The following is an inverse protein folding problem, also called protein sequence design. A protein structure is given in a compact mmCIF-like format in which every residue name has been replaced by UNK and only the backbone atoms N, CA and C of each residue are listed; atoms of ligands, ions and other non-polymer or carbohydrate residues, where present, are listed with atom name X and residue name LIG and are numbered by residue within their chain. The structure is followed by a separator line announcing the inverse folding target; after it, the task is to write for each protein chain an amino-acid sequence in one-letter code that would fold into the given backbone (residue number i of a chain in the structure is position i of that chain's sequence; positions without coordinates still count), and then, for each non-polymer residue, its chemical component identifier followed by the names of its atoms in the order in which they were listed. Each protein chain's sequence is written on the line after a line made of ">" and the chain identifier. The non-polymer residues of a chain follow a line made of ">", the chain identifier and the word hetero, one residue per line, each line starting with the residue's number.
data_IF_256975502573
#
_entry.id   IF_256975502573
#
_cell.length_a   1.000
_cell.length_b   1.000
_cell.length_c   1.000
_cell.angle_alpha   90.00
_cell.angle_beta   90.00
_cell.angle_gamma   90.00
#
_symmetry.space_group_name_H-M   'P 1'
#
loop_
_entity.id
_entity.type
_entity.pdbx_description
1 polymer ?
#
# COMPACT_ATOMS: atom_id res chain seq x y z
N UNK A 1 -13.16 -13.80 -45.76
CA UNK A 1 -14.19 -13.31 -45.26
C UNK A 1 -12.76 -13.00 -43.77
N UNK A 2 -12.76 -11.84 -43.56
CA UNK A 2 -11.24 -11.86 -42.28
C UNK A 2 -11.93 -11.90 -40.76
N UNK A 3 -11.76 -12.80 -40.43
CA UNK A 3 -11.98 -13.13 -38.65
C UNK A 3 -12.08 -11.61 -38.03
N UNK A 4 -13.04 -11.12 -37.63
CA UNK A 4 -13.13 -9.63 -36.81
C UNK A 4 -12.47 -10.42 -35.65
N UNK A 5 -11.03 -9.85 -35.32
CA UNK A 5 -10.80 -9.81 -33.69
C UNK A 5 -11.49 -9.39 -32.88
N UNK A 6 -12.15 -10.33 -32.15
CA UNK A 6 -13.25 -10.14 -31.00
C UNK A 6 -12.37 -9.30 -30.08
N UNK A 7 -12.12 -7.80 -30.17
CA UNK A 7 -11.78 -7.21 -28.95
C UNK A 7 -12.23 -6.91 -27.89
N UNK A 8 -11.68 -7.80 -26.68
CA UNK A 8 -12.13 -8.04 -25.55
C UNK A 8 -12.40 -6.26 -25.02
N UNK A 9 -13.36 -5.78 -24.77
CA UNK A 9 -13.28 -4.18 -24.45
C UNK A 9 -11.95 -4.26 -22.95
N UNK A 10 -11.22 -2.94 -23.32
CA UNK A 10 -10.17 -2.64 -22.62
C UNK A 10 -10.73 -2.71 -21.41
N UNK A 11 -10.44 -3.52 -20.06
CA UNK A 11 -10.11 -3.43 -19.11
C UNK A 11 -9.97 -2.06 -18.24
N UNK A 12 -10.81 -1.04 -17.51
CA UNK A 12 -10.60 0.25 -17.15
C UNK A 12 -9.54 0.33 -16.22
N UNK A 13 -8.29 1.14 -16.64
CA UNK A 13 -7.39 0.86 -15.70
C UNK A 13 -8.00 2.72 -15.01
N UNK A 14 -7.81 3.03 -13.58
CA UNK A 14 -8.16 4.34 -13.06
C UNK A 14 -6.56 5.15 -13.40
N UNK A 15 -6.45 6.41 -13.17
CA UNK A 15 -5.56 7.16 -13.09
C UNK A 15 -4.63 7.01 -12.29
N UNK A 16 -4.80 6.47 -10.89
CA UNK A 16 -3.97 5.81 -10.02
C UNK A 16 -3.51 4.96 -10.15
N UNK A 17 -3.60 4.06 -10.93
CA UNK A 17 -2.44 2.99 -11.76
C UNK A 17 -1.81 3.13 -12.85
N UNK A 18 -2.89 3.80 -13.67
CA UNK A 18 -2.23 4.45 -15.17
C UNK A 18 -0.97 5.47 -14.92
N UNK A 19 -1.20 6.32 -14.11
CA UNK A 19 -0.08 7.29 -14.03
C UNK A 19 1.38 7.02 -13.22
N UNK A 20 0.73 6.05 -12.60
CA UNK A 20 1.98 5.07 -11.44
C UNK A 20 2.22 3.90 -11.84
N UNK A 21 2.13 3.57 -13.27
CA UNK A 21 2.61 2.19 -13.81
C UNK A 21 4.32 2.11 -13.10
N UNK A 22 5.10 2.53 -13.27
CA UNK A 22 6.45 2.47 -12.62
C UNK A 22 6.87 2.21 -11.74
N UNK A 23 6.08 3.02 -10.54
CA UNK A 23 6.00 2.97 -9.38
C UNK A 23 5.70 1.21 -8.90
N UNK A 24 4.67 1.42 -9.38
CA UNK A 24 3.82 0.00 -9.03
C UNK A 24 4.49 -1.42 -9.41
N UNK A 25 5.18 -1.24 -10.08
CA UNK A 25 6.04 -2.28 -11.21
C UNK A 25 7.25 -2.35 -10.40
N UNK A 26 8.25 -1.01 -10.11
CA UNK A 26 9.56 -1.10 -9.47
C UNK A 26 8.75 -1.63 -7.75
N UNK A 27 8.07 -1.65 -7.31
CA UNK A 27 8.13 -1.43 -5.79
C UNK A 27 7.66 -0.69 -5.33
N UNK A 28 7.42 0.55 -5.19
CA UNK A 28 7.54 1.55 -4.92
C UNK A 28 6.23 2.05 -4.20
N UNK A 29 6.02 2.32 -2.89
CA UNK A 29 4.66 3.00 -2.18
C UNK A 29 4.49 4.40 -3.04
N UNK A 30 3.34 5.02 -3.50
CA UNK A 30 2.87 6.33 -4.11
C UNK A 30 1.45 6.85 -3.61
N UNK A 31 1.25 7.70 -3.70
CA UNK A 31 0.24 8.38 -3.41
C UNK A 31 -0.31 8.95 -4.49
N UNK A 32 -1.43 9.08 -5.38
CA UNK A 32 -2.52 9.47 -5.56
C UNK A 32 -3.48 10.56 -5.70
N UNK A 33 -3.45 11.93 -5.87
CA UNK A 33 -4.90 12.76 -5.80
C UNK A 33 -5.51 12.72 -7.10
N UNK A 34 -6.89 12.88 -6.67
CA UNK A 34 -7.64 13.88 -8.06
C UNK A 34 -7.58 15.06 -8.18
N UNK A 35 -7.91 15.73 -9.47
CA UNK A 35 -8.23 17.00 -8.99
C UNK A 35 -9.50 17.16 -8.18
N UNK A 36 -8.86 18.44 -7.26
CA UNK A 36 -10.61 19.39 -6.72
C UNK A 36 -11.61 19.92 -7.48
N UNK A 37 -12.66 18.90 -7.63
CA UNK A 37 -13.37 18.98 -8.13
C UNK A 37 -14.39 20.80 -7.75
N UNK A 38 -15.09 21.03 -8.98
CA UNK A 38 -15.63 22.54 -9.40
C UNK A 38 -16.40 23.00 -7.88
N UNK A 39 -17.48 21.98 -7.81
CA UNK A 39 -18.04 21.88 -6.95
C UNK A 39 -17.43 22.44 -5.06
N UNK A 40 -16.29 22.14 -5.47
CA UNK A 40 -15.86 22.13 -3.75
C UNK A 40 -14.75 23.12 -3.64
N UNK A 41 -15.61 24.42 -3.33
CA UNK A 41 -14.79 25.78 -3.16
C UNK A 41 -13.84 25.49 -1.91
N UNK A 42 -12.52 25.71 -2.66
CA UNK A 42 -11.40 25.51 -1.65
C UNK A 42 -10.67 27.24 -1.13
N UNK A 43 -9.98 27.32 -0.08
CA UNK A 43 -9.78 28.41 0.43
C UNK A 43 -9.04 28.88 -0.49
N UNK A 44 -9.44 30.17 -0.88
CA UNK A 44 -8.70 30.72 -1.50
C UNK A 44 -7.86 31.68 -0.59
N UNK A 45 -6.31 31.95 -1.11
CA UNK A 45 -5.52 33.05 -0.61
C UNK A 45 -6.49 35.00 -0.25
N UNK A 46 -7.18 34.82 -0.84
CA UNK A 46 -7.70 36.06 -0.71
C UNK A 46 -9.43 35.72 -0.34
N UNK A 47 -9.77 35.15 0.22
CA UNK A 47 -10.66 34.93 0.79
C UNK A 47 -10.76 34.52 2.37
N UNK A 48 -11.67 35.45 3.56
CA UNK A 48 -11.19 34.89 4.73
C UNK A 48 -12.71 33.81 5.13
N UNK A 49 -13.34 33.31 3.83
CA UNK A 49 -14.34 32.88 4.57
C UNK A 49 -13.98 31.04 4.06
N UNK A 50 -14.12 30.25 5.35
CA UNK A 50 -13.78 28.77 5.13
C UNK A 50 -14.63 28.50 3.87
N UNK A 51 -13.80 27.71 3.06
CA UNK A 51 -14.25 26.81 1.33
C UNK A 51 -15.64 25.53 1.88
N UNK A 52 -16.35 25.15 0.97
CA UNK A 52 -17.07 24.69 1.36
C UNK A 52 -17.33 23.10 2.00
N UNK A 53 -18.11 22.90 2.93
CA UNK A 53 -17.77 21.99 4.07
C UNK A 53 -17.89 20.59 3.45
N UNK A 54 -16.82 19.47 3.87
CA UNK A 54 -16.53 18.70 2.99
C UNK A 54 -16.68 17.57 4.39
N UNK A 55 -17.12 16.30 3.85
CA UNK A 55 -17.35 15.24 4.15
C UNK A 55 -16.37 14.31 3.65
N UNK A 56 -15.05 13.60 4.30
CA UNK A 56 -14.25 12.50 3.84
C UNK A 56 -14.58 11.04 4.77
N UNK A 57 -14.72 9.97 3.87
CA UNK A 57 -14.59 8.98 4.04
C UNK A 57 -13.29 8.09 3.97
N UNK A 58 -12.88 7.25 4.55
CA UNK A 58 -11.50 6.84 4.23
C UNK A 58 -12.06 4.91 4.68
N UNK A 59 -11.57 3.99 3.72
CA UNK A 59 -11.50 2.43 3.88
C UNK A 59 -10.27 2.20 3.09
N UNK A 60 -9.62 0.66 3.27
CA UNK A 60 -9.19 -0.03 2.35
C UNK A 60 -8.70 -1.33 1.75
N UNK A 61 -8.09 -1.48 1.15
CA UNK A 61 -8.51 -2.99 0.37
C UNK A 61 -6.75 -3.84 0.69
N UNK A 62 -7.23 -5.14 0.77
CA UNK A 62 -6.10 -6.20 0.30
C UNK A 62 -4.85 -5.79 1.89
N UNK A 63 -5.53 -5.48 3.15
CA UNK A 63 -4.77 -6.04 4.21
C UNK A 63 -4.19 -7.51 4.60
N UNK A 64 -5.13 -8.65 4.01
CA UNK A 64 -4.88 -9.36 4.20
C UNK A 64 -3.95 -10.32 3.40
N UNK A 65 -3.77 -10.69 1.95
CA UNK A 65 -3.40 -10.91 1.19
C UNK A 65 -1.64 -10.93 1.08
N UNK A 66 -0.89 -12.08 0.84
CA UNK A 66 0.36 -12.35 0.44
C UNK A 66 0.91 -11.64 -0.65
N UNK A 67 0.13 -11.36 -1.96
CA UNK A 67 0.40 -10.98 -2.96
C UNK A 67 -0.18 -9.17 -3.37
N UNK A 68 0.38 -8.77 -3.82
CA UNK A 68 0.00 -7.22 -4.30
C UNK A 68 -0.18 -6.11 -2.90
N UNK A 69 -0.15 -5.27 -3.45
CA UNK A 69 -0.10 -3.45 -2.30
C UNK A 69 -1.17 -3.69 -1.80
N UNK A 70 -1.43 -3.00 -0.61
CA UNK A 70 -2.55 -2.75 0.21
C UNK A 70 -2.95 -1.15 -0.18
N UNK A 71 -3.69 -1.18 -0.44
CA UNK A 71 -4.38 0.35 -0.93
C UNK A 71 -5.53 1.04 0.17
N UNK A 72 -4.67 2.19 0.62
CA UNK A 72 -5.96 3.14 1.10
C UNK A 72 -6.21 3.76 0.38
N UNK A 73 -8.07 4.18 0.46
CA UNK A 73 -8.86 4.39 -0.27
C UNK A 73 -9.18 6.01 0.33
N UNK A 74 -9.41 7.62 -0.01
CA UNK A 74 -10.14 8.28 0.89
C UNK A 74 -11.27 9.04 -0.41
N UNK A 75 -12.32 9.24 -0.59
CA UNK A 75 -13.80 9.76 -0.68
C UNK A 75 -13.69 11.37 -0.37
N UNK A 76 -13.77 12.44 -1.12
CA UNK A 76 -14.58 13.92 -0.12
C UNK A 76 -15.60 14.00 -1.25
N UNK A 77 -16.47 14.93 -0.70
CA UNK A 77 -17.19 15.67 -1.21
C UNK A 77 -18.13 16.32 -0.42
N UNK A 78 -19.34 17.49 -0.97
CA UNK A 78 -19.78 18.56 0.09
C UNK A 78 -20.87 17.74 0.97
N UNK A 79 -20.91 18.36 2.25
CA UNK A 79 -21.78 17.32 3.38
C UNK A 79 -23.27 17.17 2.62
N UNK A 80 -23.36 18.58 2.27
CA UNK A 80 -24.98 18.86 1.40
C UNK A 80 -25.48 17.44 0.34
N UNK A 81 -24.62 17.35 -0.57
CA UNK A 81 -25.27 16.03 -1.31
C UNK A 81 -24.50 14.99 -1.27
N UNK A 82 -23.59 14.51 -0.06
CA UNK A 82 -23.20 12.81 -0.16
C UNK A 82 -24.36 12.21 -0.03
N UNK A 83 -25.47 12.09 0.70
CA UNK A 83 -26.36 10.80 0.54
C UNK A 83 -27.28 10.88 -0.28
N UNK A 84 -28.12 12.25 -1.05
CA UNK A 84 -28.58 11.65 -2.40
C UNK A 84 -27.80 11.63 -3.11
N UNK A 85 -26.11 12.00 -4.10
CA UNK A 85 -25.91 11.80 -4.67
C UNK A 85 -25.19 10.09 -4.53
N UNK A 86 -24.38 10.11 -3.44
CA UNK A 86 -23.81 8.68 -3.31
C UNK A 86 -24.71 7.28 -3.05
N UNK A 87 -26.00 7.79 -1.92
CA UNK A 87 -26.94 6.85 -1.64
C UNK A 87 -28.12 6.58 -2.36
N UNK A 88 -28.72 7.74 -2.97
CA UNK A 88 -30.00 7.80 -3.70
C UNK A 88 -29.71 7.67 -5.15
N UNK A 89 -28.89 8.14 -5.61
CA UNK A 89 -28.53 7.88 -7.03
C UNK A 89 -27.34 7.14 -7.80
N UNK A 90 -26.38 6.78 -6.63
CA UNK A 90 -25.75 5.87 -7.34
C UNK A 90 -25.26 4.75 -6.54
N UNK A 91 -26.36 4.03 -5.12
CA UNK A 91 -26.33 3.66 -4.29
C UNK A 91 -24.73 2.64 -4.17
N UNK A 92 -24.00 3.41 -3.45
CA UNK A 92 -22.38 3.41 -2.61
C UNK A 92 -22.85 2.46 -1.55
N UNK A 93 -23.99 2.36 -0.98
CA UNK A 93 -24.39 1.74 0.25
C UNK A 93 -25.07 0.71 0.37
N UNK A 94 -24.98 -0.01 -0.53
CA UNK A 94 -25.23 -1.67 -0.69
C UNK A 94 -23.98 -2.27 -0.56
N UNK A 95 -23.09 -2.48 0.08
CA UNK A 95 -21.43 -3.05 -0.05
C UNK A 95 -21.70 -4.63 -0.01
N UNK A 96 -23.16 -5.31 0.39
CA UNK A 96 -23.14 -6.52 -0.01
C UNK A 96 -23.61 -7.37 -1.49
N UNK A 97 -23.50 -6.45 -2.65
CA UNK A 97 -24.14 -6.02 -3.68
C UNK A 97 -23.37 -5.53 -4.54
N UNK A 98 -22.51 -4.89 -4.05
CA UNK A 98 -21.31 -4.19 -5.49
C UNK A 98 -20.51 -5.61 -6.09
N UNK A 99 -20.76 -5.99 -7.14
CA UNK A 99 -20.11 -6.63 -7.91
C UNK A 99 -18.87 -6.21 -8.45
N UNK A 100 -17.94 -6.99 -8.86
CA UNK A 100 -16.50 -6.20 -9.46
C UNK A 100 -16.41 -5.25 -10.51
N UNK A 101 -17.87 -5.82 -11.84
CA UNK A 101 -17.82 -4.62 -12.66
C UNK A 101 -18.61 -3.71 -11.99
N UNK A 102 -19.97 -3.92 -11.34
CA UNK A 102 -20.12 -2.12 -10.40
C UNK A 102 -19.33 -1.49 -10.01
N UNK A 103 -18.49 -2.27 -9.66
CA UNK A 103 -17.00 -1.15 -8.77
C UNK A 103 -16.34 -0.56 -9.94
N UNK A 104 -16.18 -1.27 -11.01
CA UNK A 104 -15.24 -0.85 -12.21
C UNK A 104 -16.07 0.53 -12.61
N UNK A 105 -17.55 0.28 -13.28
CA UNK A 105 -18.23 1.17 -13.44
C UNK A 105 -18.49 2.29 -12.96
N UNK A 106 -18.22 2.20 -11.65
CA UNK A 106 -18.44 3.25 -10.55
C UNK A 106 -17.15 4.15 -10.57
N UNK A 107 -16.49 3.54 -10.37
CA UNK A 107 -14.88 4.17 -10.83
C UNK A 107 -14.45 4.66 -11.90
N UNK A 108 -15.06 4.32 -13.15
CA UNK A 108 -15.06 4.50 -14.45
C UNK A 108 -15.82 5.96 -14.35
N UNK A 109 -16.78 6.61 -13.59
CA UNK A 109 -17.70 7.14 -12.94
C UNK A 109 -17.11 8.48 -12.72
N UNK A 110 -16.38 8.26 -11.58
CA UNK A 110 -15.69 9.22 -10.59
C UNK A 110 -14.03 9.67 -11.46
N UNK A 111 -13.84 8.71 -12.52
CA UNK A 111 -13.09 9.77 -13.14
C UNK A 111 -13.30 10.21 -14.86
N UNK A 112 -14.15 10.10 -14.79
CA UNK A 112 -15.00 10.68 -16.19
C UNK A 112 -15.37 12.39 -15.98
N UNK A 113 -14.06 12.98 -16.81
CA UNK A 113 -14.48 14.36 -16.44
C UNK A 113 -16.29 15.29 -16.74
N UNK A 114 -17.10 14.54 -17.99
CA UNK A 114 -18.26 14.83 -17.84
C UNK A 114 -19.18 14.55 -17.00
N UNK A 115 -18.80 13.80 -16.11
CA UNK A 115 -19.90 12.97 -15.30
C UNK A 115 -20.04 13.56 -13.94
N UNK A 116 -21.36 13.62 -13.43
CA UNK A 116 -21.48 14.51 -12.14
C UNK A 116 -20.86 14.16 -10.92
N UNK A 117 -20.38 13.03 -10.33
CA UNK A 117 -19.55 12.20 -9.61
C UNK A 117 -17.94 13.15 -9.64
N UNK A 118 -17.21 13.04 -10.81
CA UNK A 118 -16.42 13.75 -11.02
C UNK A 118 -16.66 15.01 -10.81
N UNK A 119 -17.30 15.44 -11.10
CA UNK A 119 -17.66 17.24 -10.95
C UNK A 119 -17.54 17.70 -9.62
N UNK A 120 -18.26 16.84 -9.36
CA UNK A 120 -18.63 16.97 -7.79
C UNK A 120 -18.28 16.59 -6.51
N UNK A 121 -17.31 15.54 -6.58
CA UNK A 121 -16.44 14.77 -5.87
C UNK A 121 -14.92 14.43 -5.82
N UNK A 122 -14.09 14.00 -5.20
CA UNK A 122 -12.83 13.88 -5.23
C UNK A 122 -12.68 12.55 -4.84
N UNK A 123 -11.37 11.80 -4.91
CA UNK A 123 -10.58 11.33 -4.04
C UNK A 123 -9.10 10.92 -4.09
N UNK A 124 -9.03 10.10 -3.65
CA UNK A 124 -7.21 9.84 -3.70
C UNK A 124 -6.56 8.50 -2.78
N UNK A 125 -5.80 7.88 -3.46
CA UNK A 125 -5.28 6.61 -2.76
C UNK A 125 -3.77 6.93 -2.22
N UNK A 126 -3.58 5.55 -1.09
CA UNK A 126 -2.00 5.20 -1.13
C UNK A 126 -1.80 4.19 -1.16
N UNK A 127 -1.43 3.69 -2.38
CA UNK A 127 -0.70 2.10 -2.47
C UNK A 127 0.40 2.12 -1.72
N UNK A 128 0.22 1.11 -0.58
CA UNK A 128 1.56 0.20 0.12
C UNK A 128 2.01 -0.72 -0.47
N UNK A 129 2.85 -0.81 -1.07
CA UNK A 129 3.61 -1.74 -1.75
C UNK A 129 3.87 -2.99 -1.07
N UNK A 130 3.80 -4.45 -1.76
CA UNK A 130 4.45 -5.22 -0.97
C UNK A 130 5.77 -5.07 -0.45
N UNK A 131 6.86 -4.67 -1.33
CA UNK A 131 7.99 -4.26 -0.84
C UNK A 131 8.09 -3.31 0.16
N UNK A 132 7.52 -1.93 0.27
CA UNK A 132 7.90 -1.53 1.46
C UNK A 132 6.86 -1.87 2.84
N UNK A 133 5.97 -2.89 2.73
CA UNK A 133 5.65 -3.22 3.77
C UNK A 133 6.93 -4.40 4.69
N UNK A 134 7.12 -4.95 3.63
CA UNK A 134 7.92 -5.94 3.96
C UNK A 134 8.93 -5.31 4.60
N UNK A 135 9.97 -4.28 3.80
CA UNK A 135 10.75 -3.44 4.70
C UNK A 135 10.32 -2.46 5.99
N UNK A 136 9.33 -2.21 6.09
CA UNK A 136 8.99 -1.83 7.41
C UNK A 136 8.31 -2.84 8.79
N UNK A 137 7.81 -3.81 7.60
CA UNK A 137 7.98 -4.97 9.17
C UNK A 137 8.94 -5.74 9.54
N UNK A 138 9.59 -5.95 8.54
CA UNK A 138 11.23 -6.38 8.65
C UNK A 138 12.56 -5.44 9.31
N UNK A 139 12.07 -3.98 9.23
CA UNK A 139 12.92 -3.46 10.03
C UNK A 139 13.94 -3.53 11.27
N UNK A 140 15.18 -3.24 11.04
CA UNK A 140 15.84 -3.52 11.94
C UNK A 140 15.64 -2.54 13.20
N UNK A 141 16.09 -2.70 14.69
CA UNK A 141 16.05 -1.87 15.93
C UNK A 141 14.87 -1.18 16.08
N UNK A 142 13.57 -1.52 15.59
CA UNK A 142 11.98 -1.33 15.97
C UNK A 142 10.85 -2.15 15.37
N UNK A 143 10.17 -1.92 16.05
CA UNK A 143 8.52 -2.36 15.34
C UNK A 143 7.62 -1.47 14.44
N UNK A 144 7.76 -0.95 13.05
CA UNK A 144 6.70 -0.31 12.51
C UNK A 144 5.99 -1.88 11.87
N UNK A 145 5.22 -1.86 12.67
CA UNK A 145 4.29 -2.89 12.24
C UNK A 145 3.00 -2.53 11.39
N UNK A 146 2.20 -3.73 10.55
CA UNK A 146 1.45 -2.41 9.49
C UNK A 146 0.15 -1.94 10.26
N UNK A 147 -0.11 -2.04 11.70
CA UNK A 147 -0.86 -0.71 11.86
C UNK A 147 -0.49 0.35 11.87
N UNK A 148 0.73 0.77 12.17
CA UNK A 148 1.14 1.53 12.30
C UNK A 148 1.67 2.28 10.32
N UNK A 149 1.75 1.48 9.42
CA UNK A 149 1.75 1.63 8.48
C UNK A 149 0.32 2.27 8.03
N UNK A 150 -0.45 1.18 7.83
CA UNK A 150 -1.71 2.03 7.68
C UNK A 150 -2.32 3.21 8.34
N UNK A 151 -1.81 3.50 10.08
CA UNK A 151 -2.52 4.65 10.58
C UNK A 151 -1.42 5.74 9.55
N UNK A 152 -0.08 5.92 9.31
CA UNK A 152 0.47 7.00 8.17
C UNK A 152 -0.13 7.19 7.23
N UNK A 153 -0.37 5.77 6.41
CA UNK A 153 -1.30 5.90 4.97
C UNK A 153 -2.21 6.89 5.39
N UNK A 154 -3.65 6.69 6.26
CA UNK A 154 -4.62 7.33 7.15
C UNK A 154 -4.63 8.83 6.53
N UNK A 155 -3.43 9.35 7.79
CA UNK A 155 -2.85 10.68 8.17
C UNK A 155 -2.55 11.13 6.72
N UNK A 156 -1.34 10.31 5.91
CA UNK A 156 -1.37 11.07 4.85
C UNK A 156 -2.33 11.59 4.23
N UNK A 157 -3.32 10.78 3.44
CA UNK A 157 -4.24 11.02 2.49
C UNK A 157 -5.28 12.23 3.05
N UNK A 158 -5.46 12.07 4.70
CA UNK A 158 -6.13 13.40 5.28
C UNK A 158 -5.36 14.37 5.37
N UNK A 159 -3.69 14.67 5.36
CA UNK A 159 -3.29 16.12 5.14
C UNK A 159 -3.14 16.35 3.80
N UNK A 160 -3.03 15.40 2.50
CA UNK A 160 -2.64 15.70 1.32
C UNK A 160 -4.03 16.51 0.85
N UNK A 161 -5.27 15.81 1.27
CA UNK A 161 -6.73 16.75 0.86
C UNK A 161 -6.61 17.59 1.46
N UNK A 162 -6.06 17.79 3.03
CA UNK A 162 -6.23 19.23 3.29
C UNK A 162 -5.46 20.40 2.68
N UNK A 163 -3.99 19.87 2.12
CA UNK A 163 -3.09 20.57 1.44
C UNK A 163 -3.25 21.28 0.07
N UNK A 164 -4.24 20.54 -0.35
CA UNK A 164 -5.24 20.96 -1.53
C UNK A 164 -6.55 22.28 -1.88
N UNK A 165 -6.30 22.46 -0.12
CA UNK A 165 -7.62 23.33 0.11
C UNK A 165 -8.96 22.73 0.55
N UNK A 166 -9.13 21.54 0.31
CA UNK A 166 -10.38 21.23 0.81
C UNK A 166 -10.91 21.67 1.89
N UNK A 167 -11.92 22.56 2.26
CA UNK A 167 -12.07 22.38 3.42
C UNK A 167 -12.95 20.97 4.18
N UNK A 168 -12.11 20.02 4.79
CA UNK A 168 -13.15 18.98 5.44
C UNK A 168 -13.38 18.93 7.24
N UNK A 169 -14.64 18.96 7.00
CA UNK A 169 -15.06 19.58 8.87
C UNK A 169 -15.23 17.87 9.59
N UNK A 170 -15.81 16.77 8.20
CA UNK A 170 -16.24 15.58 8.84
C UNK A 170 -15.05 14.12 8.25
N UNK A 171 -14.91 13.31 9.36
CA UNK A 171 -13.95 12.35 8.43
C UNK A 171 -14.77 11.02 9.35
N UNK A 172 -15.15 10.23 8.37
CA UNK A 172 -15.55 8.57 8.61
C UNK A 172 -14.75 7.94 8.20
N UNK A 173 -14.34 7.40 9.17
CA UNK A 173 -13.20 5.84 8.90
C UNK A 173 -13.69 4.46 9.35
N UNK A 174 -13.39 3.59 8.23
CA UNK A 174 -13.23 2.17 8.62
C UNK A 174 -12.24 1.32 9.04
N UNK A 175 -12.74 0.29 9.96
CA UNK A 175 -11.74 -0.40 10.88
C UNK A 175 -11.98 -1.30 11.02
N UNK A 176 -10.83 -2.74 11.13
CA UNK A 176 -10.78 -3.96 11.60
C UNK A 176 -10.50 -4.10 13.06
N UNK A 177 -10.06 -3.24 13.77
CA UNK A 177 -9.24 -2.75 14.78
C UNK A 177 -10.54 -2.12 16.62
N UNK A 178 -9.69 -2.00 17.42
CA UNK A 178 -10.49 -1.03 18.15
C UNK A 178 -11.10 0.72 17.77
N UNK A 179 -12.06 0.84 17.38
CA UNK A 179 -11.97 2.55 17.24
C UNK A 179 -12.33 3.21 18.21
N UNK A 180 -11.78 2.99 18.90
CA UNK A 180 -11.71 4.11 20.07
C UNK A 180 -10.25 4.62 20.46
N UNK A 181 -9.20 3.66 19.97
CA UNK A 181 -8.04 4.20 19.99
C UNK A 181 -7.50 4.41 18.83
N UNK A 182 -7.73 4.24 17.48
CA UNK A 182 -7.49 4.69 16.48
C UNK A 182 -8.38 6.54 16.48
N UNK A 183 -9.97 5.89 16.78
CA UNK A 183 -10.04 7.71 16.60
C UNK A 183 -9.88 8.69 17.96
N UNK A 184 -8.98 8.20 18.52
CA UNK A 184 -8.34 9.37 19.82
C UNK A 184 -6.99 9.60 19.20
N UNK A 185 -6.25 8.91 18.59
CA UNK A 185 -4.91 9.52 17.53
C UNK A 185 -5.20 10.10 16.62
N UNK A 186 -6.48 9.76 15.78
CA UNK A 186 -6.81 10.59 14.75
C UNK A 186 -6.71 11.89 14.84
N UNK A 187 -7.92 11.83 15.97
CA UNK A 187 -8.35 12.96 16.56
C UNK A 187 -7.16 13.80 17.37
N UNK A 188 -6.11 13.45 18.01
CA UNK A 188 -4.69 14.38 18.13
C UNK A 188 -4.20 14.98 17.19
N UNK A 189 -4.59 14.32 16.30
CA UNK A 189 -3.36 14.75 14.90
C UNK A 189 -4.19 15.91 14.23
N UNK A 190 -5.77 15.49 13.81
CA UNK A 190 -6.54 16.44 13.30
C UNK A 190 -7.69 17.01 14.19
N UNK A 191 -7.33 18.19 15.72
CA UNK A 191 -8.35 18.61 16.58
C UNK A 191 -9.47 19.11 16.10
N UNK A 192 -9.17 20.03 14.99
CA UNK A 192 -10.70 20.80 14.44
C UNK A 192 -11.89 20.12 13.33
N UNK A 193 -11.27 18.63 13.24
CA UNK A 193 -12.05 17.88 12.30
C UNK A 193 -12.87 16.84 13.21
N UNK A 194 -14.20 16.92 13.26
CA UNK A 194 -15.10 15.51 13.76
C UNK A 194 -14.77 14.62 12.88
N UNK A 195 -13.88 13.48 14.05
CA UNK A 195 -13.58 12.46 13.42
C UNK A 195 -14.54 10.98 13.83
N UNK A 196 -15.30 10.51 13.32
CA UNK A 196 -15.74 8.89 13.52
C UNK A 196 -15.29 7.53 13.23
N UNK A 197 -14.85 7.16 13.81
CA UNK A 197 -13.92 5.89 13.39
C UNK A 197 -15.35 4.57 14.20
N UNK A 198 -15.39 3.65 12.69
CA UNK A 198 -16.88 2.78 13.55
C UNK A 198 -15.95 1.18 12.61
N UNK A 199 -16.71 -0.05 13.01
CA UNK A 199 -16.25 -1.06 12.25
C UNK A 199 -18.08 -1.38 11.19
N UNK A 200 -17.56 -1.62 9.80
CA UNK A 200 -18.39 -2.12 9.03
C UNK A 200 -18.56 -0.13 8.16
N UNK A 201 -17.79 0.25 8.82
CA UNK A 201 -18.50 1.68 8.27
C UNK A 201 -18.66 1.96 7.05
N UNK A 202 -18.10 1.28 5.59
CA UNK A 202 -18.63 1.37 4.64
C UNK A 202 -20.13 0.87 4.21
N UNK A 203 -20.79 0.31 4.82
CA UNK A 203 -21.80 0.10 5.79
C UNK A 203 -22.78 0.82 6.13
N UNK A 204 -22.43 1.91 6.53
CA UNK A 204 -23.27 2.86 7.49
C UNK A 204 -23.06 4.30 6.64
N UNK A 205 -22.02 4.57 6.00
CA UNK A 205 -21.33 5.77 5.66
C UNK A 205 -21.10 5.76 4.04
N UNK A 206 -21.95 6.24 3.52
CA UNK A 206 -22.22 6.44 2.10
C UNK A 206 -20.47 7.01 1.14
N UNK A 207 -19.78 7.69 1.75
CA UNK A 207 -18.54 8.58 1.57
C UNK A 207 -17.81 7.23 2.06
N UNK A 208 -17.83 6.64 2.85
CA UNK A 208 -16.43 5.26 2.89
C UNK A 208 -17.11 4.32 2.06
N UNK A 209 -18.32 4.30 2.14
CA UNK A 209 -18.42 3.12 0.53
C UNK A 209 -17.92 3.27 -0.30
N UNK A 210 -18.10 4.78 -1.11
CA UNK A 210 -17.38 5.15 -2.06
C UNK A 210 -15.71 5.33 -2.05
N UNK A 211 -14.98 5.08 -0.71
CA UNK A 211 -13.87 4.69 -0.30
C UNK A 211 -13.41 3.51 -0.48
N UNK A 212 -13.88 2.64 -0.73
CA UNK A 212 -13.60 1.47 -0.21
C UNK A 212 -13.96 0.99 -1.78
N UNK A 213 -14.98 1.15 -2.84
CA UNK A 213 -14.99 1.31 -3.94
C UNK A 213 -13.33 1.50 -4.72
N UNK A 214 -13.13 2.79 -4.93
CA UNK A 214 -11.78 3.28 -4.88
C UNK A 214 -10.83 2.46 -4.70
N UNK A 215 -10.78 2.09 -3.46
CA UNK A 215 -9.66 1.35 -2.88
C UNK A 215 -9.78 -0.05 -3.79
N UNK A 216 -10.75 -1.01 -3.29
CA UNK A 216 -10.94 -1.89 -4.24
C UNK A 216 -10.48 -2.20 -5.65
N UNK A 217 -11.02 -1.48 -6.59
CA UNK A 217 -10.96 -1.59 -7.60
C UNK A 217 -9.36 -1.03 -8.09
N UNK A 218 -8.70 -0.05 -7.50
CA UNK A 218 -7.19 -0.06 -7.80
C UNK A 218 -6.42 -1.09 -7.13
N UNK A 219 -6.66 -1.64 -6.23
CA UNK A 219 -6.06 -2.96 -5.66
C UNK A 219 -5.99 -3.80 -6.61
N UNK A 220 -7.26 -4.31 -7.36
CA UNK A 220 -7.36 -5.29 -8.59
C UNK A 220 -6.94 -5.11 -9.56
N UNK A 221 -7.19 -3.97 -10.05
CA UNK A 221 -5.99 -3.50 -11.30
C UNK A 221 -4.69 -3.76 -11.14
N UNK A 222 -4.44 -3.26 -9.67
CA UNK A 222 -2.56 -3.19 -10.10
C UNK A 222 -2.76 -4.62 -9.54
N UNK A 223 -3.18 -5.34 -8.98
CA UNK A 223 -2.73 -7.18 -8.90
C UNK A 223 -2.56 -7.36 -10.58
N UNK A 224 -3.77 -7.05 -11.27
CA UNK A 224 -3.72 -7.47 -12.59
C UNK A 224 -2.45 -7.08 -13.47
N UNK A 225 -1.95 -5.95 -13.47
CA UNK A 225 -0.96 -5.22 -14.03
C UNK A 225 0.51 -5.82 -12.92
N UNK A 226 0.54 -6.40 -12.22
CA UNK A 226 1.83 -6.92 -11.31
C UNK A 226 1.67 -8.72 -12.01
N UNK A 227 0.62 -8.96 -12.33
CA UNK A 227 0.74 -10.11 -12.79
C UNK A 227 0.99 -10.49 -14.23
N UNK A 228 0.70 -9.37 -15.08
CA UNK A 228 1.06 -9.23 -16.69
C UNK A 228 2.57 -8.86 -16.38
N UNK A 229 3.31 -8.19 -15.58
CA UNK A 229 4.44 -7.79 -15.79
C UNK A 229 5.30 -9.26 -15.56
N UNK A 230 4.93 -9.80 -14.40
CA UNK A 230 5.21 -11.38 -14.22
C UNK A 230 5.10 -12.49 -15.15
N UNK A 231 4.36 -12.40 -15.76
CA UNK A 231 4.15 -13.16 -16.79
C UNK A 231 5.16 -12.94 -18.45
N UNK A 232 5.12 -11.68 -18.04
CA UNK A 232 6.07 -11.26 -19.65
C UNK A 232 7.98 -11.84 -18.83
N UNK A 233 8.39 -11.38 -17.76
CA UNK A 233 9.67 -11.71 -17.44
C UNK A 233 9.60 -13.23 -17.52
N UNK A 234 9.07 -13.73 -16.94
CA UNK A 234 8.66 -15.52 -17.14
C UNK A 234 8.86 -16.32 -18.20
N UNK A 235 8.21 -15.37 -19.67
CA UNK A 235 8.47 -16.17 -20.83
C UNK A 235 8.95 -16.67 -21.20
N UNK A 236 10.31 -16.75 -21.03
CA UNK A 236 11.93 -17.33 -21.62
C UNK A 236 12.24 -18.07 -20.61
N UNK A 237 11.72 -18.31 -19.70
CA UNK A 237 12.21 -19.66 -18.55
C UNK A 237 11.22 -20.69 -17.94
N UNK A 238 10.33 -21.20 -18.30
CA UNK A 238 9.52 -22.08 -17.22
C UNK A 238 7.75 -21.75 -17.41
N UNK A 239 7.40 -23.60 -18.40
CA UNK A 239 5.82 -23.90 -18.44
C UNK A 239 5.31 -24.09 -17.60
N UNK A 240 6.06 -24.22 -16.28
CA UNK A 240 5.38 -24.92 -15.05
C UNK A 240 4.72 -23.64 -14.48
N UNK A 241 4.57 -23.08 -13.98
CA UNK A 241 4.10 -21.57 -13.21
C UNK A 241 2.73 -21.55 -13.77
N UNK A 242 1.50 -21.55 -12.68
CA UNK A 242 0.36 -21.14 -12.94
C UNK A 242 -0.16 -19.99 -13.31
N UNK A 243 -1.11 -19.43 -14.69
CA UNK A 243 -1.29 -18.19 -15.40
C UNK A 243 -1.90 -17.73 -14.42
N UNK A 244 -2.10 -18.05 -12.93
CA UNK A 244 -3.01 -17.24 -12.26
C UNK A 244 -2.43 -17.40 -10.42
N UNK A 245 -2.20 -16.72 -9.66
CA UNK A 245 -1.90 -16.40 -8.37
C UNK A 245 -3.58 -16.61 -7.53
N UNK A 246 -4.20 -16.60 -8.05
CA UNK A 246 -6.10 -16.57 -8.11
C UNK A 246 -6.16 -15.36 -6.42
N UNK A 247 -7.01 -15.56 -5.69
CA UNK A 247 -7.19 -14.55 -5.07
C UNK A 247 -5.98 -13.74 -4.36
N UNK A 248 -4.86 -14.15 -3.76
CA UNK A 248 -3.21 -13.80 -3.33
C UNK A 248 -3.76 -13.98 -1.70
N UNK A 249 -4.46 -14.80 -1.20
CA UNK A 249 -4.73 -15.34 0.07
C UNK A 249 -3.84 -16.55 0.34
N UNK A 250 -3.63 -16.34 1.46
CA UNK A 250 -2.67 -17.64 2.13
C UNK A 250 -3.75 -18.93 2.38
N UNK A 251 -5.19 -18.74 2.43
CA UNK A 251 -6.04 -19.48 2.36
C UNK A 251 -6.65 -20.16 1.05
N UNK A 252 -5.97 -19.29 -0.11
CA UNK A 252 -6.54 -20.21 -1.40
C UNK A 252 -5.39 -20.81 -1.90
N UNK A 253 -5.94 -21.71 -2.31
CA UNK A 253 -5.10 -23.09 -2.53
C UNK A 253 -4.48 -22.80 -3.84
N UNK A 254 -4.58 -21.62 -4.49
CA UNK A 254 -4.02 -21.66 -6.24
C UNK A 254 -2.86 -20.02 -5.95
N UNK A 255 -3.24 -19.83 -4.84
CA UNK A 255 -2.29 -18.87 -4.28
C UNK A 255 -1.09 -19.26 -4.15
N UNK A 256 -1.29 -20.52 -3.26
CA UNK A 256 -0.37 -21.21 -2.50
C UNK A 256 0.94 -22.58 -3.15
N UNK A 257 0.01 -22.80 -4.43
CA UNK A 257 0.35 -23.88 -5.23
C UNK A 257 1.09 -22.68 -6.17
N UNK A 258 0.93 -21.09 -6.02
CA UNK A 258 1.84 -20.44 -7.44
C UNK A 258 3.18 -19.78 -6.71
N UNK A 259 3.01 -19.51 -5.06
CA UNK A 259 4.26 -19.00 -4.13
C UNK A 259 5.18 -20.65 -4.73
N UNK A 260 4.90 -21.72 -4.47
CA UNK A 260 5.43 -22.80 -4.54
C UNK A 260 6.50 -23.13 -5.48
N UNK A 261 5.93 -22.72 -7.07
CA UNK A 261 6.46 -22.77 -7.89
C UNK A 261 7.20 -21.36 -8.42
N UNK A 262 6.73 -19.85 -8.09
CA UNK A 262 7.38 -18.75 -8.26
C UNK A 262 8.52 -18.58 -7.28
N UNK A 263 8.60 -19.60 -6.31
CA UNK A 263 9.96 -18.84 -5.35
C UNK A 263 10.82 -18.88 -6.10
N UNK A 264 12.25 -17.99 -6.33
CA UNK A 264 13.27 -18.55 -7.23
C UNK A 264 14.36 -18.44 -5.44
N UNK A 265 15.45 -19.78 -5.63
CA UNK A 265 16.37 -20.28 -4.65
C UNK A 265 17.07 -19.31 -3.95
N UNK A 266 17.73 -17.76 -4.66
CA UNK A 266 18.23 -16.85 -4.08
C UNK A 266 17.72 -15.66 -3.77
N UNK A 267 16.54 -14.92 -4.56
CA UNK A 267 16.20 -14.17 -4.40
C UNK A 267 14.73 -14.06 -3.55
N UNK A 268 14.09 -15.46 -3.37
CA UNK A 268 12.92 -15.25 -3.28
C UNK A 268 11.76 -14.92 -4.28
N UNK A 269 10.47 -14.08 -3.95
CA UNK A 269 10.05 -13.54 -4.51
C UNK A 269 10.30 -12.13 -5.01
N UNK A 270 9.77 -11.98 -6.19
CA UNK A 270 9.06 -10.16 -6.89
C UNK A 270 8.86 -9.41 -5.88
N UNK A 271 8.50 -7.95 -6.44
CA UNK A 271 7.64 -7.02 -6.23
C UNK A 271 6.34 -7.42 -5.33
N UNK A 272 5.66 -7.97 -6.01
CA UNK A 272 4.35 -8.93 -5.86
C UNK A 272 4.13 -9.78 -4.61
N UNK A 273 5.37 -9.77 -4.24
CA UNK A 273 4.89 -10.53 -2.79
C UNK A 273 5.33 -10.35 -1.27
N UNK A 274 4.54 -10.13 -0.58
CA UNK A 274 4.63 -9.79 1.06
C UNK A 274 5.91 -10.74 1.71
N UNK A 275 6.90 -10.44 1.44
CA UNK A 275 8.20 -10.79 2.39
C UNK A 275 7.85 -11.46 4.14
N UNK A 276 6.74 -10.25 4.71
CA UNK A 276 6.83 -10.21 6.37
C UNK A 276 5.69 -11.33 6.18
N UNK A 277 4.92 -11.62 5.60
CA UNK A 277 3.81 -12.47 5.76
C UNK A 277 4.53 -14.04 6.55
N UNK A 278 4.00 -14.81 7.65
CA UNK A 278 4.03 -15.81 8.08
C UNK A 278 4.02 -17.19 7.01
N UNK A 279 3.40 -17.09 5.74
CA UNK A 279 3.34 -18.00 4.80
C UNK A 279 4.53 -18.07 4.14
N UNK A 280 5.03 -16.72 3.84
CA UNK A 280 6.34 -16.62 3.16
C UNK A 280 7.26 -16.65 3.65
N UNK A 281 7.88 -16.44 4.92
CA UNK A 281 8.71 -16.37 5.91
C UNK A 281 9.09 -18.25 5.91
N UNK A 282 8.00 -18.96 6.04
CA UNK A 282 8.07 -20.05 6.26
C UNK A 282 8.55 -20.56 5.25
N UNK A 283 8.05 -20.29 3.97
CA UNK A 283 8.56 -21.02 2.55
C UNK A 283 10.04 -20.83 2.71
N UNK A 284 10.16 -19.52 2.90
CA UNK A 284 11.81 -19.01 2.50
C UNK A 284 12.59 -19.69 3.57
N UNK A 285 12.24 -19.68 4.42
CA UNK A 285 13.40 -20.75 5.93
C UNK A 285 12.89 -22.34 5.94
N UNK A 286 12.05 -23.28 5.27
CA UNK A 286 11.74 -24.14 5.31
C UNK A 286 12.83 -25.23 5.11
N UNK A 287 13.68 -25.99 5.84
CA UNK A 287 14.89 -26.67 5.54
C UNK A 287 14.35 -27.70 4.25
N UNK A 288 15.86 -27.44 3.82
CA UNK A 288 15.66 -28.22 2.44
C UNK A 288 14.19 -27.64 1.17
N UNK A 289 13.84 -26.63 1.54
CA UNK A 289 12.97 -26.19 0.47
C UNK A 289 13.49 -25.59 -0.96
N UNK A 290 13.14 -24.97 -1.46
CA UNK A 290 13.17 -24.42 -2.61
C UNK A 290 14.27 -23.19 -2.62
N UNK A 291 14.13 -22.71 -1.45
CA UNK A 291 14.69 -21.17 -0.96
C UNK A 291 16.42 -21.31 -0.20
N UNK A 292 16.81 -20.88 -0.71
CA UNK A 292 18.60 -20.57 -0.23
C UNK A 292 18.43 -19.96 1.17
N UNK A 293 18.32 -20.36 2.48
CA UNK A 293 18.11 -20.02 3.78
C UNK A 293 19.19 -18.52 3.74
N UNK A 294 19.02 -17.60 4.24
CA UNK A 294 19.75 -16.25 4.61
C UNK A 294 19.49 -16.52 6.14
N UNK A 295 20.79 -16.12 6.31
CA UNK A 295 21.37 -15.83 8.23
C UNK A 295 21.48 -14.25 8.16
N UNK A 296 20.68 -13.96 9.14
CA UNK A 296 20.86 -12.26 9.11
C UNK A 296 21.36 -11.78 10.42
N UNK A 297 22.46 -10.97 10.56
CA UNK A 297 22.36 -10.77 11.98
C UNK A 297 21.68 -10.57 13.19
N UNK A 298 21.01 -11.04 14.18
CA UNK A 298 20.11 -11.30 15.33
C UNK A 298 20.89 -9.39 16.64
N UNK A 299 20.18 -9.11 16.84
CA UNK A 299 20.54 -8.21 18.12
C UNK A 299 20.47 -9.20 19.32
N UNK A 300 20.00 -10.28 19.40
CA UNK A 300 20.50 -11.21 20.42
C UNK A 300 21.66 -12.36 20.26
N UNK A 301 21.88 -12.29 19.61
CA UNK A 301 23.72 -12.89 18.91
C UNK A 301 24.87 -11.79 20.35
N UNK A 302 24.94 -11.96 21.22
CA UNK A 302 26.21 -11.64 21.82
C UNK A 302 27.92 -11.34 20.76
N UNK A 303 27.58 -12.49 19.98
CA UNK A 303 28.86 -12.56 19.11
C UNK A 303 28.97 -11.66 18.01
N UNK A 304 28.24 -10.69 17.98
CA UNK A 304 28.00 -9.70 16.82
C UNK A 304 28.55 -8.81 17.39
N UNK A 305 30.32 -8.67 16.97
CA UNK A 305 30.96 -7.42 17.26
C UNK A 305 30.38 -6.16 16.19
N UNK A 306 30.01 -5.05 17.45
CA UNK A 306 29.29 -3.82 16.07
C UNK A 306 30.56 -3.32 15.48
N UNK A 307 30.45 -2.91 14.13
CA UNK A 307 31.52 -2.61 13.23
C UNK A 307 32.21 -1.70 13.57
N UNK A 308 31.69 -0.48 14.67
CA UNK A 308 32.36 0.61 15.67
C UNK A 308 33.47 0.06 16.22
N UNK A 309 33.38 -1.25 16.59
CA UNK A 309 34.57 -1.59 17.63
C UNK A 309 35.49 -2.32 16.84
N UNK A 310 35.79 -2.28 15.37
CA UNK A 310 36.73 -2.29 14.40
C UNK A 310 37.07 -0.65 14.46
N UNK A 311 36.68 0.35 14.92
CA UNK A 311 37.15 1.53 14.42
C UNK A 311 37.59 1.85 15.81
N UNK A 312 37.51 1.78 17.25
CA UNK A 312 37.52 1.95 18.32
C UNK A 312 39.08 1.66 18.77
N UNK A 313 40.28 2.39 18.78
CA UNK A 313 41.23 2.91 18.77
C UNK A 313 41.47 2.37 20.47
N UNK A 314 40.56 2.56 21.46
CA UNK A 314 40.91 1.96 22.64
C UNK A 314 41.10 0.27 22.90
N UNK A 315 42.62 -0.37 23.30
CA UNK A 315 42.77 -1.11 22.81
C UNK A 315 42.76 -2.34 23.81
N UNK A 316 41.20 -2.81 24.15
CA UNK A 316 41.25 -4.25 24.56
C UNK A 316 41.44 -5.37 23.73
N UNK A 317 42.03 -6.19 24.42
CA UNK A 317 42.65 -7.77 23.79
C UNK A 317 41.37 -8.35 23.43
N UNK A 318 41.09 -8.07 22.00
CA UNK A 318 40.16 -9.41 21.03
C UNK A 318 41.12 -10.56 20.53
N UNK A 319 40.56 -11.93 20.89
CA UNK A 319 41.57 -13.13 20.52
C UNK A 319 42.02 -13.15 19.07
N UNK A 320 43.64 -13.43 19.55
CA UNK A 320 44.26 -13.55 18.24
C UNK A 320 44.23 -14.91 17.41
N UNK A 321 43.21 -14.55 16.25
CA UNK A 321 42.94 -15.50 15.99
C UNK A 321 42.81 -15.20 14.16
N UNK A 322 42.79 -15.58 13.50
CA UNK A 322 42.75 -15.47 11.66
C UNK A 322 41.89 -14.49 11.27
N UNK A 323 41.46 -13.51 12.21
CA UNK A 323 40.42 -12.53 11.53
C UNK A 323 41.14 -11.17 11.44
N UNK A 324 42.88 -10.80 11.18
CA UNK A 324 43.29 -9.64 11.11
C UNK A 324 43.64 -10.21 9.58
N UNK A 325 43.33 -10.52 8.81
CA UNK A 325 43.62 -10.43 7.02
C UNK A 325 42.27 -9.19 6.98
N UNK A 326 41.29 -8.51 7.43
CA UNK A 326 40.25 -7.23 6.94
C UNK A 326 41.09 -6.23 7.42
N UNK A 327 41.84 -6.27 8.43
CA UNK A 327 42.43 -5.17 8.98
C UNK A 327 43.47 -4.93 7.90
N UNK A 328 44.60 -5.89 7.16
CA UNK A 328 45.34 -5.67 6.81
C UNK A 328 44.78 -5.00 5.24
N UNK A 329 42.90 -5.30 5.01
CA UNK A 329 42.91 -5.18 3.55
C UNK A 329 42.52 -3.45 3.39
N UNK A 330 41.87 -2.89 4.74
CA UNK A 330 41.57 -1.58 4.48
C UNK A 330 42.97 -0.54 4.59
N UNK A 331 44.19 -1.24 4.81
CA UNK A 331 44.94 0.10 5.59
C UNK A 331 45.59 0.05 6.88
N UNK A 332 46.62 0.17 7.25
CA UNK A 332 47.17 0.71 8.51
C UNK A 332 47.37 1.94 8.62
N UNK A 333 46.66 2.91 9.84
CA UNK A 333 46.77 4.10 10.12
C UNK A 333 48.15 4.08 10.59
N UNK A 334 48.92 4.96 9.44
CA UNK A 334 50.18 5.57 9.75
C UNK A 334 50.21 6.14 11.51
N UNK A 335 51.22 6.04 12.36
CA UNK A 335 51.30 6.61 13.73
C UNK A 335 51.34 7.92 13.57
N UNK A 336 51.69 8.46 14.85
CA UNK A 336 51.93 10.11 14.52
C UNK A 336 54.09 10.08 14.34
N UNK A 337 54.37 8.72 13.90
CA UNK A 337 55.85 8.89 13.78
C UNK A 337 56.10 9.30 12.43
N UNK A 338 55.15 9.32 11.44
CA UNK A 338 55.01 9.59 10.13
C UNK A 338 55.17 11.07 10.27
N UNK A 339 54.39 11.74 11.13
CA UNK A 339 54.85 13.45 11.03
C UNK A 339 56.12 14.37 11.99
#
# INVERSE_FOLDING_TARGET
>A
MAAEEIVTPAVFVPPSVKDHQDDLLSGKSYAHYSEVPESVTTKVASSDEPGTACVLGVDEAGRGPVIGPMIYGVYYLPIEIQQSLLSNTYHFDDSKVLTPAVRASLMKAVCTSDHDLYKSSGWAVKSLSAQDIGAGMLRYGGSYNLNAQAMNATVELIRGVLEQGVNVTEVYVDTIGKPEIYQKKLALIFPTIKITVEKKADSLFPCVSAASVVAKVTRDVSCEALLEAYSQQQSSSSEDIPDTWGSGYPSDARCVSWLKAAIHPVWGFGNECRMSWGTVKDMLEQKGGPARRADWPDDTDEDNMRLSQYFSVSGTSGPTTEQDKLRTWFGTGVGQEAF
#
